data_IF_916721111698
#
_entry.id   IF_916721111698
#
_cell.length_a   1.000
_cell.length_b   1.000
_cell.length_c   1.000
_cell.angle_alpha   90.00
_cell.angle_beta   90.00
_cell.angle_gamma   90.00
#
_symmetry.space_group_name_H-M   'P 1'
#
loop_
_entity.id
_entity.type
_entity.pdbx_description
1 polymer ?
#
# COMPACT_ATOMS: atom_id res chain seq x y z
N UNK A 1 21.91 63.03 6.81
CA UNK A 1 21.29 62.05 7.83
C UNK A 1 20.27 60.88 7.52
N UNK A 2 19.99 59.81 7.40
CA UNK A 2 19.35 58.63 6.75
C UNK A 2 19.45 58.44 8.60
N UNK A 3 18.03 57.97 8.83
CA UNK A 3 17.47 57.24 9.60
C UNK A 3 16.07 56.07 9.13
N UNK A 4 16.73 54.99 9.53
CA UNK A 4 15.26 53.96 8.69
C UNK A 4 14.25 53.69 9.52
N UNK A 5 12.93 53.82 9.02
CA UNK A 5 11.46 53.69 9.98
C UNK A 5 11.55 51.69 9.22
N UNK A 6 12.14 50.87 9.95
CA UNK A 6 11.81 49.41 9.80
C UNK A 6 10.14 49.37 10.34
N UNK A 7 9.34 48.19 9.67
CA UNK A 7 8.29 47.24 10.37
C UNK A 7 7.09 47.44 9.62
N UNK A 8 7.30 46.39 9.14
CA UNK A 8 5.91 45.26 9.23
C UNK A 8 5.79 44.28 8.56
N UNK A 9 6.39 43.06 8.73
CA UNK A 9 6.64 41.96 8.04
C UNK A 9 5.39 41.42 7.84
N UNK A 10 5.10 41.44 6.82
CA UNK A 10 3.51 41.02 6.35
C UNK A 10 3.48 39.08 6.04
N UNK A 11 3.36 39.00 6.67
CA UNK A 11 2.59 37.35 7.19
C UNK A 11 3.21 36.19 6.11
N UNK A 12 3.69 35.45 7.18
CA UNK A 12 4.30 33.62 6.89
C UNK A 12 2.77 32.98 6.71
N UNK A 13 2.56 33.51 5.64
CA UNK A 13 1.24 31.92 4.68
C UNK A 13 1.92 30.71 4.90
N UNK A 14 2.80 30.34 5.67
CA UNK A 14 3.37 28.67 5.55
C UNK A 14 2.66 27.76 5.70
N UNK A 15 2.14 27.12 4.31
CA UNK A 15 1.66 25.61 4.34
C UNK A 15 0.92 25.20 5.10
N UNK A 16 -0.92 24.96 4.97
CA UNK A 16 -1.04 23.96 5.63
C UNK A 16 -2.10 23.24 4.54
N UNK A 17 -1.70 22.49 3.59
CA UNK A 17 -2.10 21.79 2.81
C UNK A 17 -0.89 20.48 2.66
N UNK A 18 -0.45 20.08 3.51
CA UNK A 18 0.58 18.27 3.13
C UNK A 18 -0.08 17.34 4.13
N UNK A 19 -0.93 17.47 5.29
CA UNK A 19 -0.90 16.65 6.48
C UNK A 19 -2.02 15.58 5.99
N UNK A 20 -2.55 15.89 5.23
CA UNK A 20 -4.11 14.63 4.84
C UNK A 20 -3.65 13.37 4.72
N UNK A 21 -2.52 12.66 3.72
CA UNK A 21 -2.20 12.28 3.32
C UNK A 21 -1.78 10.90 4.73
N UNK A 22 -0.95 11.53 4.86
CA UNK A 22 0.14 10.66 6.25
C UNK A 22 -0.64 10.00 7.22
N UNK A 23 -1.66 11.18 7.77
CA UNK A 23 -2.63 10.86 8.86
C UNK A 23 -3.64 9.79 8.37
N UNK A 24 -3.89 9.75 7.48
CA UNK A 24 -5.04 8.66 6.87
C UNK A 24 -4.42 7.16 6.76
N UNK A 25 -2.83 7.11 6.29
CA UNK A 25 -2.50 5.76 5.54
C UNK A 25 -2.43 5.11 7.32
N UNK A 26 -1.90 6.13 8.48
CA UNK A 26 -1.49 5.44 9.69
C UNK A 26 -2.93 5.03 10.44
N UNK A 27 -4.40 5.46 10.19
CA UNK A 27 -5.57 5.66 10.89
C UNK A 27 -5.70 4.00 10.31
N UNK A 28 -5.85 4.08 8.91
CA UNK A 28 -6.22 3.22 7.85
C UNK A 28 -5.08 1.61 8.55
N UNK A 29 -4.08 1.81 8.93
CA UNK A 29 -3.35 0.63 9.07
C UNK A 29 -3.37 -0.01 10.25
N UNK A 30 -4.14 1.12 11.21
CA UNK A 30 -4.65 0.19 12.71
C UNK A 30 -5.68 0.07 12.85
N UNK A 31 -6.44 0.56 11.94
CA UNK A 31 -8.14 -0.20 11.71
C UNK A 31 -7.65 -1.76 11.12
N UNK A 32 -7.43 -1.80 9.60
CA UNK A 32 -6.96 -2.81 9.62
C UNK A 32 -6.39 -3.88 10.35
N UNK A 33 -5.12 -3.95 11.15
CA UNK A 33 -4.18 -4.39 12.05
C UNK A 33 -5.53 -4.99 13.07
N UNK A 34 -6.30 -4.25 13.24
CA UNK A 34 -7.05 -4.72 14.21
C UNK A 34 -8.50 -5.92 14.26
N UNK A 35 -8.91 -5.37 12.62
CA UNK A 35 -9.41 -6.47 12.01
C UNK A 35 -9.18 -7.73 11.33
N UNK A 36 -7.73 -8.08 11.15
CA UNK A 36 -7.46 -9.03 10.69
C UNK A 36 -5.76 -9.63 11.72
N UNK A 37 -5.97 -9.04 13.09
CA UNK A 37 -5.32 -8.90 13.71
C UNK A 37 -3.34 -9.19 12.96
N UNK A 38 -2.67 -8.19 12.66
CA UNK A 38 -2.03 -8.11 11.95
C UNK A 38 -1.56 -6.78 12.29
N UNK A 39 -0.09 -6.47 12.74
CA UNK A 39 0.53 -5.61 13.61
C UNK A 39 0.52 -4.20 12.61
N UNK A 40 0.46 -3.37 13.11
CA UNK A 40 -0.04 -1.62 12.22
C UNK A 40 1.33 -1.85 11.40
N UNK A 41 2.16 -1.81 11.88
CA UNK A 41 3.78 -1.44 11.17
C UNK A 41 4.30 -2.32 10.43
N UNK A 42 3.62 -3.57 10.86
CA UNK A 42 4.55 -5.04 9.54
C UNK A 42 3.36 -4.06 8.42
N UNK A 43 1.87 -3.83 8.52
CA UNK A 43 0.83 -3.32 7.32
C UNK A 43 1.85 -2.00 6.37
N UNK A 44 2.59 -1.15 7.60
CA UNK A 44 3.20 0.00 6.92
C UNK A 44 4.31 -0.30 6.69
N UNK A 45 5.56 -1.16 6.66
CA UNK A 45 6.39 -1.64 5.99
C UNK A 45 6.27 -2.24 5.08
N UNK A 46 5.20 -2.84 4.73
CA UNK A 46 4.71 -3.88 3.81
C UNK A 46 4.26 -2.77 2.55
N UNK A 47 3.26 -1.41 3.27
CA UNK A 47 3.42 -0.25 1.91
C UNK A 47 4.13 0.18 1.75
N UNK A 48 5.16 0.88 2.87
CA UNK A 48 6.57 1.03 1.95
C UNK A 48 7.23 0.43 1.24
N UNK A 49 7.70 -1.10 1.16
CA UNK A 49 8.52 -2.15 0.41
C UNK A 49 7.50 -1.86 -1.07
N UNK A 50 6.61 -2.18 -1.07
CA UNK A 50 5.17 -2.28 -2.05
C UNK A 50 5.74 -1.41 -3.38
N UNK A 51 4.70 -0.19 -2.65
CA UNK A 51 5.31 1.18 -3.43
C UNK A 51 6.16 2.90 -3.02
N UNK A 52 6.59 2.55 -2.14
CA UNK A 52 7.61 3.75 -1.31
C UNK A 52 6.55 4.80 -0.71
N UNK A 53 5.02 4.13 -0.44
CA UNK A 53 3.93 5.26 -0.43
C UNK A 53 3.71 6.05 -1.26
N UNK A 54 3.93 5.82 -2.65
CA UNK A 54 3.77 6.75 -3.65
C UNK A 54 2.22 6.71 -3.97
N UNK A 55 1.88 7.67 -4.09
CA UNK A 55 0.30 8.46 -4.50
C UNK A 55 0.37 7.62 -5.88
N UNK A 56 -0.83 6.39 -6.38
CA UNK A 56 -1.46 6.60 -7.42
C UNK A 56 -0.68 5.53 -8.02
N UNK A 57 0.73 4.82 -7.58
CA UNK A 57 1.55 3.92 -8.08
C UNK A 57 1.09 2.83 -8.23
N UNK A 58 1.20 2.42 -9.78
CA UNK A 58 0.78 1.12 -10.79
C UNK A 58 2.21 0.25 -10.61
N UNK A 59 2.03 -0.90 -10.15
CA UNK A 59 2.87 -1.74 -10.55
C UNK A 59 2.86 -2.62 -12.21
N UNK A 60 3.70 -2.91 -12.97
CA UNK A 60 3.28 -3.35 -14.19
C UNK A 60 4.45 -4.76 -13.77
N UNK A 61 3.96 -6.06 -13.58
CA UNK A 61 4.56 -7.40 -14.06
C UNK A 61 4.53 -7.93 -14.77
N UNK A 62 5.62 -8.64 -15.46
CA UNK A 62 6.05 -8.71 -17.08
C UNK A 62 6.81 -10.06 -17.10
N UNK A 63 6.28 -10.91 -17.95
CA UNK A 63 6.71 -12.35 -18.95
C UNK A 63 8.31 -12.02 -18.91
N UNK A 64 8.70 -13.26 -19.57
CA UNK A 64 9.86 -13.05 -20.06
C UNK A 64 10.00 -12.64 -21.12
N UNK A 65 9.24 -12.31 -21.65
CA UNK A 65 9.41 -11.80 -23.24
C UNK A 65 9.16 -10.20 -23.01
N UNK A 66 8.57 -9.47 -21.78
CA UNK A 66 8.80 -7.68 -21.40
C UNK A 66 7.36 -7.51 -21.55
N UNK A 67 6.56 -8.41 -21.71
CA UNK A 67 5.26 -8.31 -21.73
C UNK A 67 4.23 -7.81 -20.68
N UNK A 68 3.30 -6.94 -20.87
CA UNK A 68 2.33 -6.72 -19.09
C UNK A 68 1.32 -7.87 -18.71
N UNK A 69 1.93 -8.66 -17.77
CA UNK A 69 1.49 -9.86 -17.48
C UNK A 69 0.04 -9.62 -16.77
N UNK A 70 0.19 -8.71 -15.74
CA UNK A 70 -0.86 -7.76 -14.88
C UNK A 70 -0.03 -6.63 -14.08
N UNK A 71 -0.97 -6.47 -13.40
CA UNK A 71 -1.01 -4.93 -12.68
C UNK A 71 -1.28 -4.91 -11.26
N UNK A 72 -0.04 -4.00 -10.74
CA UNK A 72 -0.66 -4.15 -9.27
C UNK A 72 -1.40 -2.62 -8.65
N UNK A 73 -1.98 -2.29 -7.68
CA UNK A 73 -2.67 -1.39 -7.44
C UNK A 73 -2.31 -0.52 -5.93
N UNK A 74 -1.28 0.64 -6.26
CA UNK A 74 -1.55 1.57 -5.57
C UNK A 74 -0.78 0.99 -4.06
N UNK A 75 -0.75 1.26 -2.44
CA UNK A 75 -0.22 1.30 -1.65
C UNK A 75 0.15 0.22 -1.22
N UNK A 76 -0.68 -0.57 -1.38
CA UNK A 76 0.05 -2.42 -0.85
C UNK A 76 -0.23 -3.08 -2.29
N UNK A 77 -0.11 -2.76 -3.32
CA UNK A 77 0.39 -3.29 -4.51
C UNK A 77 -0.92 -4.05 -5.08
N UNK A 78 -2.01 -4.45 -4.75
CA UNK A 78 -2.54 -5.20 -5.02
C UNK A 78 -2.56 -5.94 -6.45
N UNK A 79 -2.95 -6.97 -6.80
CA UNK A 79 -2.35 -7.78 -8.13
C UNK A 79 -4.08 -7.98 -8.68
N UNK A 80 -3.99 -7.46 -9.76
CA UNK A 80 -5.41 -7.63 -10.42
C UNK A 80 -6.12 -8.79 -10.34
N UNK A 81 -5.42 -9.83 -10.34
CA UNK A 81 -5.86 -10.99 -10.25
C UNK A 81 -7.11 -11.32 -8.57
N UNK A 82 -6.86 -10.25 -7.77
CA UNK A 82 -8.19 -10.31 -7.10
C UNK A 82 -9.20 -9.17 -7.21
N UNK A 83 -9.03 -9.13 -8.10
CA UNK A 83 -10.60 -7.70 -9.01
C UNK A 83 -11.37 -9.05 -9.34
N UNK A 84 -11.54 -10.14 -10.00
CA UNK A 84 -13.09 -10.19 -10.00
C UNK A 84 -13.44 -11.13 -8.32
N UNK A 85 -12.54 -11.40 -7.92
CA UNK A 85 -13.59 -11.66 -6.28
C UNK A 85 -13.71 -10.83 -5.47
N UNK A 86 -12.99 -9.74 -5.42
CA UNK A 86 -13.92 -7.99 -4.92
C UNK A 86 -14.87 -6.98 -5.22
N UNK A 87 -15.08 -7.46 -6.69
CA UNK A 87 -16.03 -7.41 -7.73
C UNK A 87 -17.12 -7.77 -7.61
N UNK A 88 -17.02 -9.65 -7.05
CA UNK A 88 -18.20 -10.68 -6.52
C UNK A 88 -18.65 -10.55 -5.35
N UNK A 89 -17.40 -10.12 -4.39
CA UNK A 89 -18.00 -9.65 -2.76
C UNK A 89 -18.78 -8.17 -3.03
N UNK A 90 -18.80 -7.67 -3.83
CA UNK A 90 -19.36 -6.26 -3.67
C UNK A 90 -18.63 -5.05 -3.14
N UNK A 91 -16.76 -5.66 -2.73
CA UNK A 91 -16.21 -4.59 -1.88
C UNK A 91 -15.35 -3.47 -3.19
N UNK A 92 -15.89 -3.58 -4.30
CA UNK A 92 -14.94 -2.88 -4.99
C UNK A 92 -16.27 -2.91 -6.96
N UNK A 93 -16.47 -1.50 -7.19
CA UNK A 93 -17.21 -2.06 -8.44
C UNK A 93 -15.66 -1.81 -9.57
N UNK A 94 -15.01 -1.59 -9.59
CA UNK A 94 -13.86 -1.36 -10.55
C UNK A 94 -12.46 -1.30 -9.77
N UNK A 95 -11.41 -1.51 -10.46
CA UNK A 95 -10.45 -1.25 -9.97
C UNK A 95 -10.07 0.42 -9.34
N UNK A 96 -10.57 1.57 -10.26
CA UNK A 96 -10.71 2.46 -9.49
C UNK A 96 -10.45 2.71 -8.10
N UNK A 97 -11.58 1.85 -7.66
CA UNK A 97 -11.72 1.92 -5.98
C UNK A 97 -10.30 1.70 -5.11
N UNK A 98 -9.05 0.89 -5.98
CA UNK A 98 -8.45 0.61 -5.08
C UNK A 98 -7.10 1.99 -5.44
N UNK A 99 -7.48 2.85 -6.48
CA UNK A 99 -6.82 4.05 -6.38
C UNK A 99 -7.40 5.23 -5.76
N UNK A 100 -8.55 5.19 -5.58
CA UNK A 100 -8.96 6.24 -4.84
C UNK A 100 -9.26 6.14 -3.10
N UNK A 101 -9.48 5.35 -2.71
CA UNK A 101 -9.60 4.83 -1.54
C UNK A 101 -8.32 3.91 -0.15
N UNK A 102 -7.75 4.97 0.14
CA UNK A 102 -6.26 4.11 0.78
C UNK A 102 -6.55 3.11 1.79
N UNK A 103 -7.72 3.64 2.43
CA UNK A 103 -7.61 3.00 3.49
C UNK A 103 -8.43 1.24 2.83
N UNK A 104 -9.20 1.07 1.95
CA UNK A 104 -10.03 0.35 1.12
C UNK A 104 -8.69 -0.94 0.53
N UNK A 105 -7.40 0.15 -0.16
CA UNK A 105 -6.47 -0.29 -0.33
C UNK A 105 -5.54 -1.31 0.26
N UNK A 106 -5.69 -0.41 1.73
CA UNK A 106 -5.13 -0.90 3.08
C UNK A 106 -5.62 -2.32 3.54
N UNK A 107 -6.84 -2.20 3.62
CA UNK A 107 -7.56 -3.55 4.38
C UNK A 107 -7.45 -4.79 2.89
N UNK A 108 -7.85 -4.72 1.96
CA UNK A 108 -7.69 -5.22 0.70
C UNK A 108 -6.18 -5.88 1.00
N UNK A 109 -4.96 -5.22 0.86
CA UNK A 109 -3.86 -5.76 1.08
C UNK A 109 -3.51 -6.68 2.36
N UNK A 110 -3.98 -6.08 3.53
CA UNK A 110 -4.19 -6.74 4.65
C UNK A 110 -4.96 -7.94 5.02
N UNK A 111 -6.05 -8.09 4.36
CA UNK A 111 -6.64 -9.71 4.18
C UNK A 111 -6.20 -10.33 3.28
N UNK A 112 -5.40 -9.69 2.20
CA UNK A 112 -4.54 -10.75 1.67
C UNK A 112 -3.44 -11.52 2.32
N UNK A 113 -2.45 -10.73 3.01
CA UNK A 113 -1.34 -11.27 4.09
C UNK A 113 -1.99 -12.00 5.06
N UNK A 114 -3.19 -11.91 5.56
CA UNK A 114 -4.15 -12.59 6.38
C UNK A 114 -4.22 -14.08 6.04
N UNK A 115 -4.87 -13.95 4.52
CA UNK A 115 -5.09 -15.06 3.86
C UNK A 115 -4.04 -16.19 3.87
N UNK A 116 -2.64 -15.19 3.77
CA UNK A 116 -1.52 -16.14 3.49
C UNK A 116 -1.17 -16.66 4.68
N UNK A 117 -0.77 -15.83 5.96
CA UNK A 117 -0.71 -16.37 7.12
C UNK A 117 -1.75 -17.38 7.71
N UNK A 118 -2.24 -17.46 7.67
CA UNK A 118 -3.50 -18.60 7.84
C UNK A 118 -3.34 -19.82 6.89
N UNK A 119 -2.11 -19.81 5.66
CA UNK A 119 -2.33 -21.35 5.39
C UNK A 119 -0.71 -21.16 5.44
N UNK A 120 0.30 -20.63 6.01
CA UNK A 120 1.31 -21.10 5.84
C UNK A 120 2.39 -20.51 7.59
N UNK A 121 1.10 -20.01 8.35
CA UNK A 121 1.94 -18.98 9.81
C UNK A 121 2.29 -17.94 9.34
N UNK A 122 2.79 -17.55 10.84
CA UNK A 122 3.32 -16.25 10.80
C UNK A 122 5.12 -16.51 10.90
N UNK A 123 5.30 -16.20 9.59
CA UNK A 123 6.92 -16.80 9.08
C UNK A 123 7.64 -15.98 8.52
N UNK A 124 8.97 -15.44 8.46
CA UNK A 124 9.31 -14.48 7.27
C UNK A 124 9.03 -15.74 5.66
N UNK A 125 9.36 -16.87 5.39
CA UNK A 125 8.80 -17.36 4.28
C UNK A 125 7.87 -17.62 3.48
N UNK A 126 6.73 -17.15 4.58
CA UNK A 126 5.15 -16.77 4.74
C UNK A 126 4.76 -15.47 3.92
N UNK A 127 5.76 -14.57 5.12
CA UNK A 127 5.53 -12.80 4.44
C UNK A 127 5.41 -12.97 3.25
N UNK A 128 6.90 -13.48 2.91
CA UNK A 128 7.34 -13.35 1.38
C UNK A 128 6.67 -13.94 0.04
N UNK A 129 5.85 -14.72 0.35
CA UNK A 129 4.34 -15.13 -0.39
C UNK A 129 3.82 -13.69 -0.49
N UNK A 130 3.73 -12.94 -0.28
CA UNK A 130 2.95 -11.71 -0.46
C UNK A 130 3.16 -11.16 -1.61
N UNK A 131 4.72 -10.90 -2.24
CA UNK A 131 4.83 -10.35 -3.26
C UNK A 131 5.06 -11.70 -4.50
N UNK A 132 5.83 -12.87 -3.78
CA UNK A 132 6.08 -13.88 -4.46
C UNK A 132 5.33 -15.16 -4.60
N UNK A 133 3.52 -15.07 -4.07
CA UNK A 133 2.92 -16.39 -4.13
C UNK A 133 3.56 -17.31 -3.82
N UNK A 134 2.56 -18.24 -3.82
CA UNK A 134 2.80 -20.02 -3.71
C UNK A 134 3.81 -21.02 -4.20
N UNK A 135 3.86 -19.90 -5.81
CA UNK A 135 4.31 -21.37 -6.46
C UNK A 135 5.85 -21.80 -6.34
N UNK A 136 6.13 -23.07 -5.91
CA UNK A 136 7.11 -23.68 -5.92
C UNK A 136 8.62 -23.26 -6.12
N UNK A 137 8.73 -22.75 -7.18
CA UNK A 137 10.13 -22.01 -8.15
C UNK A 137 9.91 -21.15 -6.85
N UNK A 138 9.35 -20.28 -6.48
CA UNK A 138 9.43 -18.88 -5.77
C UNK A 138 10.42 -18.77 -4.27
N UNK A 139 10.66 -19.64 -4.64
CA UNK A 139 11.33 -20.29 -2.99
C UNK A 139 12.31 -18.98 -2.32
N UNK A 140 13.46 -19.20 -3.39
CA UNK A 140 14.77 -17.64 -3.25
C UNK A 140 13.83 -16.33 -3.09
N UNK A 141 13.12 -16.21 -4.07
CA UNK A 141 12.10 -15.02 -4.10
C UNK A 141 11.31 -14.18 -2.53
N UNK A 142 10.95 -16.02 -1.99
CA UNK A 142 10.47 -15.00 -0.60
C UNK A 142 11.00 -14.81 0.16
N UNK A 143 12.24 -15.20 -0.01
CA UNK A 143 13.19 -15.12 1.58
C UNK A 143 13.96 -13.74 0.88
N UNK A 144 13.78 -12.79 -0.40
CA UNK A 144 14.41 -11.81 -0.78
C UNK A 144 13.54 -10.60 -0.69
N UNK A 145 11.84 -10.66 0.40
CA UNK A 145 11.07 -10.19 0.45
C UNK A 145 11.12 -9.26 1.70
#
# INVERSE_FOLDING_TARGET
MLSPKVKFLTIFTFCIFITKMSFASNSCSNEAGTMFRIEPNLIKAIALVESNLKKDSIGKNRDKNNNIKSLDYWLMQINQMHIPLLKKRGIIKDERDLLDNPCLNIKIGTEILYNHFSRCGVTWQCLGTYNAGFAMDNQKKRQQY
#
